data_IF_383413532747
#
_entry.id   IF_383413532747
#
_cell.length_a   1.000
_cell.length_b   1.000
_cell.length_c   1.000
_cell.angle_alpha   90.00
_cell.angle_beta   90.00
_cell.angle_gamma   90.00
#
_symmetry.space_group_name_H-M   'P 1'
#
loop_
_entity.id
_entity.type
_entity.pdbx_description
1 polymer ?
#
# COMPACT_ATOMS: atom_id res chain seq x y z
N UNK A 1 17.41 11.19 -11.58
CA UNK A 1 15.78 11.22 -11.84
C UNK A 1 15.32 12.55 -10.82
N UNK A 2 14.74 13.42 -11.32
CA UNK A 2 14.32 14.90 -11.00
C UNK A 2 13.27 14.78 -9.99
N UNK A 3 13.16 14.87 -8.88
CA UNK A 3 12.71 15.08 -7.98
C UNK A 3 11.51 16.10 -8.86
N UNK A 4 10.14 15.87 -9.00
CA UNK A 4 9.40 16.49 -9.22
C UNK A 4 8.46 17.28 -7.99
N UNK A 5 8.77 18.15 -7.63
CA UNK A 5 8.20 18.83 -6.06
C UNK A 5 6.45 19.00 -6.95
N UNK A 6 5.66 17.72 -6.89
CA UNK A 6 4.28 17.90 -6.92
C UNK A 6 3.94 18.95 -6.01
N UNK A 7 3.91 20.49 -5.92
CA UNK A 7 3.20 20.74 -4.90
C UNK A 7 1.97 20.53 -4.58
N UNK A 8 1.44 20.03 -3.35
CA UNK A 8 -0.30 19.85 -3.43
C UNK A 8 -1.15 20.97 -3.92
N UNK A 9 -2.07 20.45 -4.85
CA UNK A 9 -2.97 21.35 -5.84
C UNK A 9 -4.05 21.93 -4.90
N UNK A 10 -4.69 23.11 -4.88
CA UNK A 10 -5.67 23.91 -3.62
C UNK A 10 -6.98 22.42 -3.92
N UNK A 11 -6.97 21.73 -4.57
CA UNK A 11 -7.93 20.70 -4.75
C UNK A 11 -7.60 19.49 -3.79
N UNK A 12 -6.38 19.28 -3.87
CA UNK A 12 -5.80 18.05 -2.60
C UNK A 12 -6.11 18.46 -1.44
N UNK A 13 -5.29 20.05 -1.38
CA UNK A 13 -5.97 20.34 0.25
C UNK A 13 -7.12 20.46 0.57
N UNK A 14 -8.11 21.03 -0.16
CA UNK A 14 -9.16 21.23 0.30
C UNK A 14 -9.80 20.13 0.49
N UNK A 15 -9.12 18.72 -0.01
CA UNK A 15 -10.04 17.65 0.14
C UNK A 15 -9.70 16.73 1.43
N UNK A 16 -8.40 17.14 1.51
CA UNK A 16 -7.57 16.72 2.65
C UNK A 16 -8.45 17.24 4.05
N UNK A 17 -8.44 19.02 3.83
CA UNK A 17 -9.51 19.47 5.18
C UNK A 17 -10.36 18.82 5.48
N UNK A 18 -11.47 18.87 4.21
CA UNK A 18 -12.83 17.80 4.72
C UNK A 18 -12.80 16.82 5.00
N UNK A 19 -11.95 15.86 4.80
CA UNK A 19 -11.98 14.21 4.57
C UNK A 19 -11.18 14.51 6.18
N UNK A 20 -10.31 15.15 7.00
CA UNK A 20 -9.54 14.50 7.94
C UNK A 20 -10.34 15.30 9.06
N UNK A 21 -11.22 16.68 8.83
CA UNK A 21 -12.02 17.41 9.19
C UNK A 21 -13.86 16.38 9.33
N UNK A 22 -14.00 16.13 8.34
CA UNK A 22 -15.12 15.16 8.66
C UNK A 22 -15.04 14.01 9.36
N UNK A 23 -13.75 13.07 9.24
CA UNK A 23 -13.53 12.50 10.24
C UNK A 23 -13.17 12.86 12.18
N UNK A 24 -12.84 13.49 12.10
CA UNK A 24 -12.62 14.67 13.40
C UNK A 24 -13.97 14.77 14.13
N UNK A 25 -14.67 15.26 12.99
CA UNK A 25 -16.41 15.44 13.14
C UNK A 25 -17.05 14.35 13.94
N UNK A 26 -17.01 13.21 12.68
CA UNK A 26 -17.80 11.85 13.13
C UNK A 26 -17.24 11.86 14.44
N UNK A 27 -15.96 11.55 14.81
CA UNK A 27 -15.56 11.06 16.46
C UNK A 27 -15.97 11.98 17.50
N UNK A 28 -16.22 13.23 16.92
CA UNK A 28 -17.19 14.08 17.77
C UNK A 28 -18.14 14.00 18.14
N UNK A 29 -19.15 13.29 17.58
CA UNK A 29 -20.30 12.98 17.53
C UNK A 29 -21.04 11.69 17.63
N UNK A 30 -19.89 10.68 17.70
CA UNK A 30 -20.15 9.00 18.28
C UNK A 30 -20.47 9.19 19.14
N UNK A 31 -19.67 9.96 20.46
CA UNK A 31 -20.13 9.60 21.61
C UNK A 31 -21.65 10.14 22.27
N UNK A 32 -22.38 11.19 21.09
CA UNK A 32 -23.59 11.82 21.00
C UNK A 32 -24.55 11.02 20.78
N UNK A 33 -24.00 10.31 19.70
CA UNK A 33 -25.38 9.46 18.88
C UNK A 33 -25.22 8.31 19.33
N UNK A 34 -24.12 7.84 19.93
CA UNK A 34 -24.62 6.14 20.21
C UNK A 34 -24.57 5.87 22.02
N UNK A 35 -24.16 6.79 23.12
CA UNK A 35 -23.97 6.85 24.48
C UNK A 35 -24.87 8.05 25.17
N UNK A 36 -25.17 8.86 24.41
CA UNK A 36 -26.04 10.17 25.23
C UNK A 36 -24.79 11.17 25.59
N UNK A 37 -23.34 11.01 25.64
CA UNK A 37 -22.30 11.69 26.57
C UNK A 37 -22.38 12.88 25.60
N UNK A 38 -21.60 13.89 26.45
CA UNK A 38 -21.40 14.87 25.89
C UNK A 38 -20.89 15.20 24.52
N UNK A 39 -20.50 15.71 23.39
CA UNK A 39 -19.43 15.67 22.79
C UNK A 39 -18.36 15.88 22.69
N UNK A 40 -17.15 15.46 21.90
CA UNK A 40 -15.61 15.44 22.38
C UNK A 40 -15.55 16.69 22.09
N UNK A 41 -15.86 18.05 22.61
CA UNK A 41 -15.76 19.52 22.08
C UNK A 41 -14.28 19.82 21.77
N UNK A 42 -13.36 19.19 22.01
CA UNK A 42 -12.33 19.30 21.67
C UNK A 42 -11.98 18.48 20.06
N UNK A 43 -12.26 17.44 19.65
CA UNK A 43 -12.63 17.28 18.43
C UNK A 43 -13.57 17.61 17.53
N UNK A 44 -14.50 18.25 17.98
CA UNK A 44 -16.03 19.07 17.50
C UNK A 44 -15.07 19.95 16.94
N UNK A 45 -14.23 21.29 17.62
CA UNK A 45 -13.75 22.09 17.33
C UNK A 45 -12.65 22.08 16.13
N UNK A 46 -11.22 21.10 16.55
CA UNK A 46 -10.85 20.73 15.44
C UNK A 46 -10.98 20.05 13.97
N UNK A 47 -12.44 19.56 14.16
CA UNK A 47 -12.95 19.28 12.56
C UNK A 47 -13.32 20.30 12.45
N UNK A 48 -14.04 21.46 12.90
CA UNK A 48 -14.76 22.59 12.28
C UNK A 48 -14.06 23.43 11.56
N UNK A 49 -12.38 23.51 12.74
CA UNK A 49 -11.26 24.79 12.51
C UNK A 49 -10.60 23.83 10.92
N UNK A 50 -10.53 22.54 11.12
CA UNK A 50 -9.83 21.87 9.56
C UNK A 50 -10.83 21.87 8.74
N UNK A 51 -12.34 22.26 8.63
CA UNK A 51 -12.95 22.54 7.44
C UNK A 51 -13.19 23.89 6.97
N UNK A 52 -13.46 24.52 7.81
CA UNK A 52 -13.34 26.03 7.93
C UNK A 52 -11.80 26.34 7.20
N UNK A 53 -11.12 25.84 7.27
CA UNK A 53 -9.63 26.50 7.16
C UNK A 53 -9.24 25.75 5.51
N UNK A 54 -9.81 24.42 5.26
CA UNK A 54 -9.74 23.56 3.91
C UNK A 54 -10.64 24.11 3.04
N UNK A 55 -11.78 24.64 3.57
CA UNK A 55 -12.80 25.73 2.26
C UNK A 55 -12.24 27.21 1.97
N UNK A 56 -12.11 27.64 3.27
CA UNK A 56 -11.70 29.02 3.07
C UNK A 56 -10.16 29.28 2.84
N UNK A 57 -9.04 28.98 3.11
CA UNK A 57 -7.52 29.47 3.16
C UNK A 57 -7.04 27.89 3.01
N UNK A 58 -7.05 27.12 1.82
CA UNK A 58 -6.77 25.84 1.65
C UNK A 58 -4.62 25.71 1.97
N UNK A 59 -4.32 26.93 1.40
CA UNK A 59 -2.80 27.14 1.68
C UNK A 59 -1.71 27.17 2.71
N UNK A 60 -2.87 27.90 3.72
CA UNK A 60 -2.16 27.33 4.89
C UNK A 60 -1.81 25.91 5.31
N UNK A 61 -3.02 24.83 5.00
CA UNK A 61 -2.72 23.22 5.01
C UNK A 61 -1.79 23.10 4.15
N UNK A 62 -0.82 23.42 3.69
CA UNK A 62 0.30 23.10 2.85
C UNK A 62 1.21 22.39 3.60
N UNK A 63 1.99 23.52 4.64
CA UNK A 63 2.98 22.53 5.43
C UNK A 63 2.36 20.98 6.52
N UNK A 64 1.10 21.13 7.01
CA UNK A 64 0.47 20.57 8.08
C UNK A 64 0.35 19.22 6.86
N UNK A 65 -0.52 19.41 5.40
CA UNK A 65 -0.42 18.27 4.29
C UNK A 65 0.39 17.76 4.03
N UNK A 66 1.76 18.54 3.77
CA UNK A 66 2.86 17.61 3.70
C UNK A 66 3.73 17.13 4.74
N UNK A 67 3.54 17.11 5.77
CA UNK A 67 4.05 16.58 6.99
C UNK A 67 3.27 15.34 7.26
N UNK A 68 1.78 15.43 7.00
CA UNK A 68 1.19 14.03 7.06
C UNK A 68 1.27 13.15 5.85
N UNK A 69 1.42 13.65 4.55
CA UNK A 69 1.56 12.70 3.65
C UNK A 69 2.86 11.84 3.57
N UNK A 70 4.02 12.80 4.33
CA UNK A 70 4.92 11.69 4.77
C UNK A 70 4.91 10.58 5.70
N UNK A 71 3.72 10.72 6.67
CA UNK A 71 3.80 10.03 7.82
C UNK A 71 3.18 9.44 7.02
N UNK A 72 1.79 9.61 6.27
CA UNK A 72 1.45 8.65 5.11
C UNK A 72 2.22 7.46 4.49
N UNK A 73 3.49 8.26 3.82
CA UNK A 73 4.14 7.38 2.82
C UNK A 73 5.04 6.08 4.00
N UNK A 74 5.55 6.64 4.93
CA UNK A 74 5.84 5.86 6.21
C UNK A 74 4.92 4.42 6.43
N UNK A 75 3.80 5.00 6.72
CA UNK A 75 2.72 3.96 6.80
C UNK A 75 2.40 3.00 5.80
N UNK A 76 2.26 3.60 4.82
CA UNK A 76 2.60 2.40 3.04
C UNK A 76 3.43 1.63 2.81
N UNK A 77 4.70 2.45 3.17
CA UNK A 77 6.36 1.47 2.89
C UNK A 77 5.86 0.74 4.12
N UNK A 78 5.59 0.32 5.01
CA UNK A 78 5.09 -0.38 6.74
C UNK A 78 3.56 -1.62 5.77
N UNK A 79 2.94 -1.09 5.57
CA UNK A 79 2.04 -1.78 5.41
C UNK A 79 1.86 -2.86 4.17
N UNK A 80 2.67 -2.06 3.19
CA UNK A 80 2.82 -3.07 1.89
C UNK A 80 4.32 -4.20 2.70
N UNK A 81 5.14 -4.12 3.19
CA UNK A 81 6.09 -4.70 3.92
C UNK A 81 5.30 -6.15 4.66
N UNK A 82 4.45 -5.48 5.25
CA UNK A 82 3.15 -6.34 6.10
C UNK A 82 2.41 -6.99 5.67
N UNK A 83 1.49 -6.65 4.68
CA UNK A 83 0.93 -7.45 3.32
C UNK A 83 2.38 -8.38 3.00
N UNK A 84 3.13 -8.54 2.19
CA UNK A 84 4.08 -9.26 1.56
C UNK A 84 4.43 -9.97 2.17
N UNK A 85 4.84 -9.83 4.12
CA UNK A 85 4.84 -10.96 4.57
C UNK A 85 4.23 -11.85 5.16
N UNK A 86 3.04 -11.31 4.95
CA UNK A 86 1.67 -12.25 5.31
C UNK A 86 1.72 -13.06 4.83
N UNK A 87 1.17 -12.43 3.45
CA UNK A 87 1.23 -13.58 2.02
C UNK A 87 2.49 -14.32 1.66
N UNK A 88 3.86 -13.86 2.04
CA UNK A 88 4.79 -14.71 2.05
C UNK A 88 5.08 -16.11 3.24
N UNK A 89 4.49 -15.62 4.57
CA UNK A 89 4.59 -16.94 5.49
C UNK A 89 3.46 -17.60 5.62
N UNK A 90 2.18 -17.21 5.08
CA UNK A 90 1.10 -18.30 5.13
C UNK A 90 0.45 -18.95 4.15
N UNK A 91 1.22 -17.86 2.75
CA UNK A 91 1.05 -18.72 1.92
C UNK A 91 1.60 -19.64 0.86
N UNK A 92 3.06 -18.33 1.20
CA UNK A 92 3.90 -19.22 -0.14
C UNK A 92 4.64 -19.74 0.73
N UNK A 93 5.35 -19.97 1.87
CA UNK A 93 6.31 -20.78 2.67
C UNK A 93 5.42 -22.40 2.95
N UNK A 94 4.04 -21.91 3.10
CA UNK A 94 3.45 -23.35 3.37
C UNK A 94 3.35 -24.32 2.63
N UNK A 95 3.11 -23.30 1.05
CA UNK A 95 3.02 -24.11 -0.08
C UNK A 95 4.02 -24.99 -0.67
N UNK A 96 5.53 -23.93 -0.45
CA UNK A 96 6.79 -24.53 -0.53
C UNK A 96 7.11 -25.77 0.42
N UNK A 97 6.67 -25.45 1.44
CA UNK A 97 7.21 -26.56 2.58
C UNK A 97 6.39 -27.96 2.38
N UNK A 98 4.80 -28.14 1.88
CA UNK A 98 4.17 -28.88 1.71
C UNK A 98 4.84 -29.83 0.33
N UNK A 99 5.15 -28.43 -0.98
CA UNK A 99 6.66 -29.08 -1.89
C UNK A 99 7.17 -30.00 -1.80
N UNK A 100 8.42 -29.47 -1.23
CA UNK A 100 9.52 -30.14 -0.20
C UNK A 100 8.99 -31.32 0.87
N UNK A 101 7.59 -31.20 1.67
CA UNK A 101 7.43 -32.77 1.95
C UNK A 101 6.99 -33.75 0.91
N UNK A 102 6.24 -33.18 -0.52
CA UNK A 102 5.65 -34.17 -1.01
C UNK A 102 6.99 -34.94 -2.28
N UNK A 103 8.32 -34.68 -1.68
CA UNK A 103 9.22 -34.55 -3.01
C UNK A 103 9.05 -33.95 -4.70
N UNK A 104 8.51 -32.53 -4.24
CA UNK A 104 8.33 -32.09 -5.42
C UNK A 104 9.01 -31.25 -5.64
N UNK A 105 10.46 -31.76 -6.50
CA UNK A 105 11.23 -30.24 -6.14
C UNK A 105 11.09 -29.92 -7.77
N UNK A 106 10.31 -28.89 -7.80
CA UNK A 106 10.40 -27.95 -9.31
C UNK A 106 11.49 -27.00 -9.86
N UNK A 107 12.06 -26.73 -9.00
CA UNK A 107 13.59 -26.37 -9.14
C UNK A 107 14.82 -26.92 -9.49
N UNK A 108 14.40 -27.95 -9.76
CA UNK A 108 15.53 -29.32 -9.54
C UNK A 108 16.83 -28.64 -8.95
N UNK A 109 16.80 -28.32 -7.66
CA UNK A 109 17.83 -27.50 -6.87
C UNK A 109 18.89 -28.62 -6.27
N UNK A 110 18.59 -29.88 -6.44
CA UNK A 110 19.61 -30.79 -6.14
C UNK A 110 20.20 -31.12 -6.66
N UNK A 111 21.80 -30.28 -6.35
CA UNK A 111 22.73 -31.15 -7.53
C UNK A 111 23.27 -32.45 -7.32
N UNK A 112 22.72 -32.95 -8.37
CA UNK A 112 23.10 -34.45 -8.95
C UNK A 112 24.84 -34.72 -9.44
N UNK A 113 25.31 -35.46 -8.27
CA UNK A 113 26.67 -35.96 -8.03
C UNK A 113 27.03 -36.61 -9.70
N UNK A 114 26.55 -36.91 -10.02
CA UNK A 114 26.44 -38.35 -11.29
C UNK A 114 26.19 -37.54 -12.46
N UNK A 115 25.88 -36.22 -12.62
CA UNK A 115 25.38 -35.90 -14.00
C UNK A 115 26.53 -34.95 -14.91
N UNK A 116 26.69 -35.46 -16.16
CA UNK A 116 27.85 -34.58 -17.07
C UNK A 116 27.49 -33.05 -17.15
N UNK A 117 26.24 -32.87 -17.00
CA UNK A 117 25.43 -31.34 -17.49
C UNK A 117 24.15 -31.54 -16.78
N UNK A 118 23.64 -29.96 -16.33
CA UNK A 118 22.33 -29.79 -16.15
C UNK A 118 22.01 -28.72 -16.86
N UNK A 119 22.43 -28.95 -18.14
CA UNK A 119 21.69 -28.41 -19.53
C UNK A 119 20.31 -29.12 -19.48
N UNK A 120 19.25 -28.60 -19.90
CA UNK A 120 17.90 -28.61 -20.29
C UNK A 120 17.86 -28.96 -21.75
N UNK A 121 18.55 -30.00 -22.61
CA UNK A 121 17.97 -29.86 -23.98
C UNK A 121 17.10 -29.97 -24.43
N UNK A 122 16.35 -28.76 -25.50
CA UNK A 122 15.60 -28.39 -25.80
C UNK A 122 14.97 -28.45 -27.04
N UNK A 123 14.32 -29.49 -27.60
CA UNK A 123 13.89 -29.73 -29.13
C UNK A 123 14.30 -28.41 -29.72
N UNK A 124 14.69 -28.19 -31.15
CA UNK A 124 14.75 -27.07 -32.03
C UNK A 124 13.02 -27.15 -32.13
N UNK A 125 12.96 -25.23 -31.38
CA UNK A 125 11.58 -25.13 -32.35
C UNK A 125 11.40 -24.92 -34.02
N UNK A 126 10.34 -25.16 -34.47
CA UNK A 126 9.92 -25.53 -35.37
C UNK A 126 10.23 -23.51 -36.22
N UNK A 127 11.06 -23.44 -37.71
CA UNK A 127 11.06 -22.62 -37.94
C UNK A 127 9.99 -21.50 -38.72
N UNK A 128 8.76 -22.01 -38.78
CA UNK A 128 7.53 -21.55 -38.82
C UNK A 128 7.12 -20.66 -37.35
N UNK A 129 7.32 -21.22 -36.49
CA UNK A 129 6.92 -20.35 -34.94
C UNK A 129 7.62 -19.04 -35.15
N UNK A 130 8.25 -18.45 -36.25
CA UNK A 130 8.69 -17.08 -36.36
C UNK A 130 7.82 -15.95 -37.07
N UNK A 131 7.39 -17.17 -37.82
CA UNK A 131 6.04 -16.33 -38.97
C UNK A 131 4.95 -15.09 -38.41
N UNK A 132 5.20 -15.22 -37.30
CA UNK A 132 3.81 -14.42 -36.89
C UNK A 132 4.07 -14.05 -35.49
N UNK A 133 5.17 -12.96 -35.25
CA UNK A 133 5.80 -12.68 -34.14
C UNK A 133 5.30 -11.32 -33.52
N UNK A 134 4.00 -10.86 -33.76
CA UNK A 134 3.13 -9.71 -33.81
C UNK A 134 1.88 -10.03 -34.12
#
# INVERSE_FOLDING_TARGET
MGQQNHQATNKELRQFGLLVGGVFSVIGLWPVVFRGEPPRLWAMILGSLLIVLGAVVPQSLKQVHSGWMKIGHVLGAINTKIILGIIYYLLITPMGLVMRLMGKDSMHRTLAKETTTYRVVRSPRSPRHMRNQF
#
